data_IF_890941024940
#
_entry.id   IF_890941024940
#
_cell.length_a   1.000
_cell.length_b   1.000
_cell.length_c   1.000
_cell.angle_alpha   90.00
_cell.angle_beta   90.00
_cell.angle_gamma   90.00
#
_symmetry.space_group_name_H-M   'P 1'
#
loop_
_entity.id
_entity.type
_entity.pdbx_description
1 polymer ?
#
# COMPACT_ATOMS: atom_id res chain seq x y z
N UNK A 1 11.32 9.22 5.37
CA UNK A 1 9.84 8.66 5.86
C UNK A 1 9.94 7.43 5.24
N UNK A 2 9.77 6.22 5.70
CA UNK A 2 9.66 5.44 4.42
C UNK A 2 7.92 4.67 4.01
N UNK A 3 7.93 4.22 3.00
CA UNK A 3 6.82 4.22 2.45
C UNK A 3 6.26 3.33 1.73
N UNK A 4 5.75 2.17 1.61
CA UNK A 4 5.45 1.00 1.34
C UNK A 4 3.54 1.22 0.72
N UNK A 5 3.64 0.44 -0.23
CA UNK A 5 2.45 0.09 -1.13
C UNK A 5 2.15 -0.43 -1.09
N UNK A 6 0.70 -1.02 -1.04
CA UNK A 6 -0.23 -2.14 -0.40
C UNK A 6 -0.78 -2.78 -2.04
N UNK A 7 -0.84 -3.78 -2.09
CA UNK A 7 -1.96 -4.07 -3.14
C UNK A 7 -1.78 -5.53 -3.97
N UNK A 8 -2.45 -5.96 -4.77
CA UNK A 8 -2.41 -7.28 -5.64
C UNK A 8 -1.71 -7.38 -6.19
N UNK A 9 -0.94 -5.90 -6.76
CA UNK A 9 0.09 -6.09 -8.46
C UNK A 9 1.46 -6.69 -7.80
N UNK A 10 2.14 -7.22 -8.67
CA UNK A 10 3.60 -7.68 -7.56
C UNK A 10 4.47 -6.31 -8.10
N UNK A 11 4.19 -5.31 -8.32
CA UNK A 11 5.08 -4.16 -8.32
C UNK A 11 4.58 -3.42 -7.03
N UNK A 12 3.73 -3.63 -6.07
CA UNK A 12 3.90 -3.10 -4.70
C UNK A 12 4.83 -3.70 -4.08
N UNK A 13 5.17 -2.96 -2.84
CA UNK A 13 6.06 -3.31 -1.74
C UNK A 13 5.64 -4.37 -1.22
N UNK A 14 4.12 -4.26 -0.79
CA UNK A 14 3.30 -5.41 0.06
C UNK A 14 2.39 -6.20 -0.77
N UNK A 15 3.13 -7.36 -1.30
CA UNK A 15 1.69 -7.90 -2.53
C UNK A 15 1.03 -8.66 -1.30
N UNK A 16 -0.55 -8.53 -1.92
CA UNK A 16 -1.44 -9.14 -0.93
C UNK A 16 -2.40 -9.87 -2.41
N UNK A 17 -2.23 -11.00 -2.23
CA UNK A 17 -2.67 -11.88 -3.67
C UNK A 17 -4.49 -12.26 -3.27
N UNK A 18 -5.09 -11.36 -3.25
CA UNK A 18 -6.73 -11.28 -3.05
C UNK A 18 -6.88 -10.39 -3.98
N UNK A 19 -8.42 -10.86 -4.37
CA UNK A 19 -9.25 -10.40 -5.95
C UNK A 19 -10.39 -9.55 -5.50
N UNK A 20 -10.35 -9.20 -3.90
CA UNK A 20 -11.27 -8.08 -3.65
C UNK A 20 -9.72 -6.71 -3.28
N UNK A 21 -8.74 -7.12 -3.41
CA UNK A 21 -7.84 -6.11 -2.91
C UNK A 21 -7.36 -5.53 -4.51
N UNK A 22 -7.70 -4.30 -4.66
CA UNK A 22 -7.21 -3.32 -6.13
C UNK A 22 -5.74 -3.57 -6.43
N UNK A 23 -5.27 -3.57 -7.25
CA UNK A 23 -4.04 -3.55 -7.94
C UNK A 23 -3.01 -2.67 -7.06
N UNK A 24 -3.31 -1.41 -6.72
CA UNK A 24 -3.25 -0.08 -5.62
C UNK A 24 -4.45 -0.32 -5.26
N UNK A 25 -4.13 -0.72 -3.41
CA UNK A 25 -4.80 -0.53 -2.57
C UNK A 25 -4.78 0.89 -2.21
N UNK A 26 -3.52 0.92 -1.50
CA UNK A 26 -3.25 1.69 -0.14
C UNK A 26 -1.93 2.12 -0.11
N UNK A 27 -1.37 2.82 0.62
CA UNK A 27 -0.08 3.40 0.87
C UNK A 27 -0.24 3.21 2.44
N UNK A 28 1.07 2.46 3.36
CA UNK A 28 1.39 2.62 4.38
C UNK A 28 2.78 3.27 4.44
N UNK A 29 2.86 4.81 5.26
CA UNK A 29 4.11 5.02 5.55
C UNK A 29 4.38 5.12 7.32
N UNK A 30 5.61 4.98 7.50
CA UNK A 30 6.06 5.44 8.85
C UNK A 30 6.20 6.69 9.43
N UNK A 31 5.40 6.93 9.87
CA UNK A 31 5.60 8.63 10.59
C UNK A 31 5.95 8.49 11.99
N UNK A 32 6.36 7.50 12.49
CA UNK A 32 7.15 7.76 13.81
C UNK A 32 7.63 6.00 14.68
N UNK A 33 8.11 6.19 15.55
CA UNK A 33 7.93 4.46 16.18
C UNK A 33 6.66 4.09 16.13
N UNK A 34 6.58 2.89 15.73
CA UNK A 34 5.45 2.12 15.67
C UNK A 34 4.31 3.07 15.66
N UNK A 35 4.44 4.11 15.08
CA UNK A 35 3.00 4.20 14.07
C UNK A 35 3.25 4.47 13.06
N UNK A 36 2.32 4.39 11.90
CA UNK A 36 1.98 4.14 10.57
C UNK A 36 1.01 4.80 10.17
N UNK A 37 1.48 6.10 8.94
CA UNK A 37 -0.17 6.18 8.40
C UNK A 37 -0.50 5.57 7.48
N UNK A 38 -1.79 4.75 7.70
CA UNK A 38 -2.42 4.31 6.17
C UNK A 38 -3.17 5.53 5.53
N UNK A 39 -3.40 5.15 4.31
CA UNK A 39 -3.80 6.19 2.75
C UNK A 39 -4.39 4.98 2.15
N UNK A 40 -5.87 5.08 1.59
CA UNK A 40 -6.19 4.08 0.70
C UNK A 40 -6.46 5.31 -0.42
N UNK A 41 -6.02 4.61 -1.44
CA UNK A 41 -5.67 5.23 -2.99
C UNK A 41 -7.34 5.31 -4.28
N UNK A 42 -8.01 4.72 -3.45
CA UNK A 42 -9.32 4.43 -4.32
C UNK A 42 -9.50 2.88 -3.87
N UNK A 43 -9.41 2.36 -3.76
CA UNK A 43 -10.08 1.02 -3.35
C UNK A 43 -11.19 0.67 -3.84
N UNK A 44 -11.51 -0.56 -4.39
CA UNK A 44 -13.16 -0.64 -4.55
C UNK A 44 -13.60 -1.40 -3.60
N UNK A 45 -13.40 -2.20 -2.99
CA UNK A 45 -13.82 -2.82 -2.32
C UNK A 45 -13.47 -1.95 -0.39
N UNK A 46 -13.36 -1.11 -1.12
CA UNK A 46 -12.49 -0.07 0.88
C UNK A 46 -11.37 -0.94 1.42
N UNK A 47 -11.36 0.31 2.76
CA UNK A 47 -10.33 -0.54 3.35
C UNK A 47 -11.09 0.15 5.31
N UNK A 48 -10.89 -1.03 5.71
CA UNK A 48 -11.58 -0.59 6.93
C UNK A 48 -10.11 -1.13 8.77
N UNK A 49 -10.39 -0.62 9.54
CA UNK A 49 -9.52 -1.08 10.40
C UNK A 49 -10.88 -1.58 12.12
N UNK A 50 -10.16 -1.96 12.61
CA UNK A 50 -10.78 -2.91 13.93
C UNK A 50 -10.73 -1.48 15.14
N UNK A 51 -11.83 -0.96 15.12
CA UNK A 51 -11.95 -0.31 16.94
C UNK A 51 -12.97 -0.82 18.03
N UNK A 52 -12.11 -1.73 18.99
CA UNK A 52 -13.02 -2.48 19.65
C UNK A 52 -13.92 -3.58 18.82
N UNK A 53 -14.85 -4.03 18.94
CA UNK A 53 -15.34 -5.01 17.93
C UNK A 53 -16.47 -4.85 16.87
N UNK A 54 -16.10 -3.54 16.34
CA UNK A 54 -16.37 -2.62 15.31
C UNK A 54 -15.31 -2.75 14.42
N UNK A 55 -15.97 -3.11 12.75
CA UNK A 55 -14.80 -2.12 11.83
C UNK A 55 -15.65 -0.92 11.39
N UNK A 56 -14.72 0.05 11.10
CA UNK A 56 -14.88 1.30 10.76
C UNK A 56 -13.93 1.83 9.29
N UNK A 57 -14.93 1.94 8.10
CA UNK A 57 -14.21 2.15 7.20
C UNK A 57 -13.10 3.51 7.16
N UNK A 58 -11.93 3.45 6.61
CA UNK A 58 -11.14 4.28 6.94
C UNK A 58 -10.47 4.69 5.36
N UNK A 59 -10.19 6.03 5.29
CA UNK A 59 -9.72 6.43 3.97
C UNK A 59 -8.28 6.62 4.20
N UNK A 60 -8.32 7.17 5.27
CA UNK A 60 -6.91 7.98 6.06
C UNK A 60 -6.92 7.13 7.45
N UNK A 61 -6.01 6.64 7.90
CA UNK A 61 -5.79 6.65 9.64
C UNK A 61 -4.42 6.36 9.94
N UNK A 62 -4.28 6.86 11.24
CA UNK A 62 -3.08 6.37 12.08
C UNK A 62 -3.10 5.42 12.80
N UNK A 63 -2.09 3.72 12.45
CA UNK A 63 -2.28 3.14 12.93
C UNK A 63 -0.75 2.73 13.55
N UNK A 64 -1.11 1.57 14.89
CA UNK A 64 0.14 0.92 15.56
C UNK A 64 -0.15 -0.58 14.36
N UNK A 65 1.15 -0.59 14.78
CA UNK A 65 1.77 -2.39 14.11
C UNK A 65 1.01 -3.27 14.40
N UNK A 66 0.32 -3.42 15.79
CA UNK A 66 -0.85 -4.32 16.42
C UNK A 66 -2.23 -4.32 15.97
N UNK A 67 -2.75 -2.92 15.04
CA UNK A 67 -4.28 -2.51 15.07
C UNK A 67 -4.77 -3.73 13.57
N UNK A 68 -5.59 -3.93 13.71
CA UNK A 68 -6.55 -4.60 12.80
C UNK A 68 -7.05 -4.27 11.87
N UNK A 69 -6.50 -4.46 10.85
CA UNK A 69 -7.21 -3.96 9.39
C UNK A 69 -7.51 -4.99 8.15
N UNK A 70 -8.66 -4.32 7.81
CA UNK A 70 -9.24 -4.91 6.54
C UNK A 70 -9.27 -4.53 5.15
N UNK A 71 -8.28 -5.13 4.19
CA UNK A 71 -8.42 -4.52 2.99
C UNK A 71 -9.65 -4.89 2.41
N UNK A 72 -10.21 -4.61 1.77
CA UNK A 72 -11.20 -5.36 1.01
C UNK A 72 -12.12 -6.41 2.09
N UNK A 73 -11.85 -8.12 1.39
CA UNK A 73 -11.96 -9.05 2.52
C UNK A 73 -10.95 -10.01 2.55
N UNK A 74 -9.90 -8.73 2.86
CA UNK A 74 -8.38 -9.13 3.30
C UNK A 74 -8.23 -8.84 4.89
N UNK A 75 -8.13 -9.86 5.50
CA UNK A 75 -8.05 -9.23 7.18
C UNK A 75 -6.31 -9.16 7.72
N UNK A 76 -5.87 -8.41 8.36
CA UNK A 76 -4.59 -8.75 8.49
C UNK A 76 -4.15 -7.40 9.29
N UNK A 77 -2.80 -7.69 10.25
CA UNK A 77 -2.34 -6.61 11.06
C UNK A 77 -1.33 -6.03 10.23
N UNK A 78 -1.24 -4.34 10.64
CA UNK A 78 -0.28 -3.81 10.08
C UNK A 78 0.98 -4.50 10.26
N UNK A 79 1.54 -5.04 11.43
CA UNK A 79 2.99 -5.58 12.03
C UNK A 79 3.39 -6.76 10.62
N UNK A 80 1.67 -7.48 10.69
CA UNK A 80 2.34 -8.53 9.42
C UNK A 80 2.53 -8.35 8.22
N UNK A 81 1.69 -7.17 7.40
CA UNK A 81 2.08 -6.46 6.41
C UNK A 81 3.36 -5.73 6.32
N UNK A 82 3.88 -5.31 7.48
CA UNK A 82 5.17 -4.84 7.57
C UNK A 82 6.33 -5.83 7.20
N UNK A 83 5.71 -7.02 7.99
CA UNK A 83 6.81 -8.19 8.12
C UNK A 83 7.12 -8.59 6.25
N UNK A 84 5.52 -8.59 5.53
CA UNK A 84 5.71 -9.30 4.39
C UNK A 84 5.89 -7.81 3.58
N UNK A 85 6.47 -6.84 3.96
CA UNK A 85 7.39 -6.01 3.21
C UNK A 85 8.64 -5.81 3.59
N UNK A 86 9.75 -6.51 4.61
CA UNK A 86 10.77 -7.09 4.90
C UNK A 86 11.00 -8.03 4.13
N UNK A 87 10.28 -9.13 3.66
CA UNK A 87 10.60 -9.69 2.06
C UNK A 87 11.01 -8.72 1.01
N UNK A 88 12.15 -9.64 0.36
CA UNK A 88 12.82 -8.66 -0.34
C UNK A 88 11.63 -8.63 -1.66
N UNK A 89 11.29 -7.65 -1.51
CA UNK A 89 10.59 -7.37 -3.06
C UNK A 89 11.07 -7.34 -3.82
N UNK A 90 11.02 -7.84 -5.36
CA UNK A 90 11.80 -8.32 -6.22
C UNK A 90 11.75 -6.79 -6.93
N UNK A 91 12.72 -5.87 -6.84
CA UNK A 91 13.05 -4.25 -6.53
C UNK A 91 12.49 -4.00 -8.01
N UNK A 92 11.31 -3.14 -8.11
CA UNK A 92 11.06 -2.28 -9.33
C UNK A 92 12.04 -1.44 -9.30
N UNK A 93 13.19 -0.97 -9.82
CA UNK A 93 13.93 0.09 -10.19
C UNK A 93 12.55 1.11 -10.84
N UNK A 94 12.42 2.50 -10.23
CA UNK A 94 11.54 3.30 -10.63
C UNK A 94 11.55 3.51 -11.89
N UNK A 95 11.11 2.91 -12.64
CA UNK A 95 10.97 3.83 -14.50
C UNK A 95 10.51 5.03 -14.03
N UNK A 96 11.26 6.13 -13.50
CA UNK A 96 10.31 7.41 -13.93
C UNK A 96 9.98 7.74 -15.21
N UNK A 97 8.79 7.31 -15.79
CA UNK A 97 8.33 8.11 -17.44
C UNK A 97 8.48 9.25 -17.16
N UNK A 98 9.13 10.41 -17.74
CA UNK A 98 9.28 11.76 -17.41
C UNK A 98 8.78 11.22 -19.48
N UNK A 99 7.43 12.44 -19.46
CA UNK A 99 6.77 12.81 -20.37
C UNK A 99 7.77 14.47 -21.27
N UNK A 100 8.31 13.70 -22.05
CA UNK A 100 8.59 15.19 -23.05
C UNK A 100 8.17 15.91 -23.19
N UNK A 101 7.92 17.50 -22.57
CA UNK A 101 7.21 18.68 -22.60
C UNK A 101 6.84 19.04 -24.03
N UNK A 102 7.90 18.62 -25.05
CA UNK A 102 7.31 19.00 -26.49
C UNK A 102 6.82 18.30 -27.19
N UNK A 103 7.00 17.03 -27.02
CA UNK A 103 6.70 15.77 -27.80
C UNK A 103 5.46 14.54 -27.26
N UNK A 104 4.68 14.88 -26.11
CA UNK A 104 4.46 13.97 -25.00
C UNK A 104 4.36 12.46 -25.18
N UNK A 105 5.49 12.12 -26.04
CA UNK A 105 5.70 11.10 -26.22
C UNK A 105 6.63 10.39 -24.87
N UNK A 106 6.06 9.09 -24.26
CA UNK A 106 6.48 8.49 -22.91
C UNK A 106 7.90 7.96 -23.47
N UNK A 107 9.08 8.78 -23.06
CA UNK A 107 10.36 8.10 -23.49
C UNK A 107 11.03 7.41 -22.08
N UNK A 108 11.61 6.13 -22.31
CA UNK A 108 12.53 4.74 -21.57
C UNK A 108 13.48 4.97 -21.57
N UNK A 109 14.27 5.87 -21.08
CA UNK A 109 15.74 5.70 -21.24
C UNK A 109 16.02 5.04 -19.98
N UNK A 110 16.87 3.72 -20.55
CA UNK A 110 18.00 2.61 -20.05
C UNK A 110 19.45 3.31 -20.30
N UNK A 111 20.03 3.15 -18.71
CA UNK A 111 21.17 3.50 -18.76
C UNK A 111 21.82 2.12 -19.35
#
# INVERSE_FOLDING_TARGET
MSSFSIGRAPSCDIVVVDPTVSRQHARLSAVGPGRFLFVDTGSTAGSCRREGDDWLPMTEAQLAAGDLIRLGEFETTVGDLLERAKLPSPTRPLRRVERDPLTGRIVVRNR
#
